data_IF_862059217730
#
_entry.id   IF_862059217730
#
_cell.length_a   1.000
_cell.length_b   1.000
_cell.length_c   1.000
_cell.angle_alpha   90.00
_cell.angle_beta   90.00
_cell.angle_gamma   90.00
#
_symmetry.space_group_name_H-M   'P 1'
#
loop_
_entity.id
_entity.type
_entity.pdbx_description
1 polymer ?
#
# COMPACT_ATOMS: atom_id res chain seq x y z
N UNK A 1 -15.40 24.03 -19.17
CA UNK A 1 -14.75 25.42 -19.06
C UNK A 1 -13.52 25.50 -19.01
N UNK A 2 -13.03 26.31 -19.01
CA UNK A 2 -11.48 26.36 -19.28
C UNK A 2 -10.86 25.85 -17.66
N UNK A 3 -11.16 25.90 -16.86
CA UNK A 3 -10.21 25.55 -15.36
C UNK A 3 -10.65 24.25 -15.64
N UNK A 4 -11.69 23.38 -15.66
CA UNK A 4 -12.49 22.10 -16.23
C UNK A 4 -11.10 21.80 -16.78
N UNK A 5 -10.66 22.19 -18.15
CA UNK A 5 -9.69 21.84 -19.29
C UNK A 5 -8.23 21.70 -19.00
N UNK A 6 -7.71 22.69 -17.88
CA UNK A 6 -6.85 22.72 -17.12
C UNK A 6 -6.47 21.88 -15.99
N UNK A 7 -7.45 21.14 -15.28
CA UNK A 7 -7.73 20.71 -14.17
C UNK A 7 -6.96 19.06 -15.07
N UNK A 8 -7.87 18.67 -16.07
CA UNK A 8 -7.66 17.79 -16.87
C UNK A 8 -6.68 17.28 -17.48
N UNK A 9 -6.13 18.41 -17.58
CA UNK A 9 -4.69 18.44 -18.34
C UNK A 9 -3.72 18.00 -17.56
N UNK A 10 -3.56 18.66 -16.23
CA UNK A 10 -2.92 18.48 -15.03
C UNK A 10 -2.82 16.99 -14.14
N UNK A 11 -3.96 16.81 -14.33
CA UNK A 11 -4.72 15.21 -14.07
C UNK A 11 -3.94 14.26 -15.02
N UNK A 12 -3.96 14.59 -15.97
CA UNK A 12 -3.59 13.30 -17.04
C UNK A 12 -1.95 13.77 -17.00
N UNK A 13 -1.10 14.87 -17.27
CA UNK A 13 -0.22 14.72 -17.05
C UNK A 13 0.58 13.99 -15.92
N UNK A 14 0.14 14.31 -14.85
CA UNK A 14 0.53 14.37 -13.63
C UNK A 14 0.17 12.82 -13.13
N UNK A 15 -0.50 11.97 -14.02
CA UNK A 15 -0.44 10.47 -13.94
C UNK A 15 0.59 9.82 -15.15
N UNK A 16 0.84 10.43 -15.82
CA UNK A 16 1.56 9.88 -16.70
C UNK A 16 3.28 9.11 -16.12
N UNK A 17 3.98 9.54 -15.17
CA UNK A 17 4.98 8.97 -14.59
C UNK A 17 4.42 7.93 -13.96
N UNK A 18 3.17 7.64 -13.40
CA UNK A 18 2.62 6.51 -12.62
C UNK A 18 1.98 5.40 -14.00
N UNK A 19 1.68 5.98 -14.80
CA UNK A 19 1.39 4.90 -15.76
C UNK A 19 2.48 4.45 -16.66
N UNK A 20 3.59 4.75 -16.75
CA UNK A 20 4.97 4.37 -17.84
C UNK A 20 5.74 3.41 -16.53
N UNK A 21 5.51 3.70 -14.97
CA UNK A 21 6.26 2.66 -14.06
C UNK A 21 5.60 1.43 -14.17
N UNK A 22 3.99 1.57 -13.77
CA UNK A 22 2.79 0.92 -13.90
C UNK A 22 3.18 -0.26 -15.21
N UNK A 23 3.21 0.25 -16.45
CA UNK A 23 3.11 0.01 -17.97
C UNK A 23 4.82 -1.13 -17.49
N UNK A 24 5.60 -0.63 -16.87
CA UNK A 24 6.84 -1.02 -16.92
C UNK A 24 6.97 -2.56 -16.12
N UNK A 25 6.47 -2.04 -15.17
CA UNK A 25 6.07 -3.39 -13.67
C UNK A 25 5.46 -4.49 -14.63
N UNK A 26 4.20 -4.67 -14.99
CA UNK A 26 3.75 -5.46 -16.21
C UNK A 26 4.51 -6.05 -17.13
N UNK A 27 4.96 -5.35 -17.89
CA UNK A 27 5.90 -6.04 -18.79
C UNK A 27 6.85 -6.23 -18.42
N UNK A 28 7.75 -6.08 -17.04
CA UNK A 28 8.83 -6.70 -16.63
C UNK A 28 8.13 -8.06 -15.85
N UNK A 29 7.39 -7.77 -15.06
CA UNK A 29 7.04 -8.96 -14.31
C UNK A 29 6.29 -9.72 -15.06
N UNK A 30 5.23 -9.58 -15.74
CA UNK A 30 3.95 -9.90 -16.34
C UNK A 30 5.16 -11.09 -17.92
N UNK A 31 6.19 -10.27 -18.41
CA UNK A 31 6.49 -11.54 -19.32
C UNK A 31 7.68 -12.57 -18.44
N UNK A 32 8.07 -12.22 -17.37
CA UNK A 32 8.85 -13.77 -16.68
C UNK A 32 7.64 -14.47 -15.83
N UNK A 33 6.42 -14.14 -15.32
CA UNK A 33 5.14 -14.50 -15.43
C UNK A 33 5.34 -15.52 -16.60
N UNK A 34 4.87 -15.45 -17.78
CA UNK A 34 4.56 -15.60 -19.36
C UNK A 34 5.42 -16.84 -19.28
N UNK A 35 6.32 -16.15 -19.66
CA UNK A 35 7.84 -17.30 -19.80
C UNK A 35 7.65 -18.31 -19.29
N UNK A 36 7.61 -18.40 -17.73
CA UNK A 36 8.01 -19.47 -16.82
C UNK A 36 6.59 -20.30 -17.15
N UNK A 37 5.01 -19.64 -17.49
CA UNK A 37 4.33 -20.56 -17.34
C UNK A 37 4.38 -21.06 -18.60
N UNK A 38 4.72 -20.90 -19.66
CA UNK A 38 4.70 -21.50 -21.18
C UNK A 38 5.73 -23.07 -21.12
N UNK A 39 7.01 -22.87 -20.11
CA UNK A 39 8.05 -23.73 -19.99
C UNK A 39 7.15 -24.94 -18.89
N UNK A 40 6.15 -24.37 -17.94
CA UNK A 40 5.75 -25.16 -17.44
C UNK A 40 5.09 -25.86 -17.92
N UNK A 41 3.62 -25.24 -19.03
CA UNK A 41 2.79 -25.93 -19.38
C UNK A 41 3.60 -27.06 -20.51
N UNK A 42 4.96 -26.78 -21.71
CA UNK A 42 5.51 -27.40 -22.51
C UNK A 42 5.93 -28.30 -21.95
N UNK A 43 6.53 -28.65 -20.69
CA UNK A 43 7.20 -29.79 -19.50
C UNK A 43 6.01 -30.34 -19.52
N UNK A 44 5.01 -30.08 -19.64
CA UNK A 44 3.94 -31.52 -18.97
C UNK A 44 3.50 -32.14 -20.16
N UNK A 45 3.97 -31.59 -21.66
CA UNK A 45 3.53 -32.01 -22.85
C UNK A 45 2.28 -31.27 -23.61
N UNK A 46 2.39 -30.14 -23.58
CA UNK A 46 1.62 -29.47 -24.31
C UNK A 46 1.98 -29.06 -25.31
N UNK A 47 1.42 -28.31 -27.04
CA UNK A 47 2.07 -27.75 -27.99
C UNK A 47 2.48 -26.52 -27.47
N UNK A 48 3.31 -26.17 -28.23
CA UNK A 48 3.87 -24.74 -28.39
C UNK A 48 2.64 -23.48 -28.07
N UNK A 49 1.81 -24.21 -28.89
CA UNK A 49 0.85 -22.86 -29.59
C UNK A 49 0.07 -22.97 -28.46
N UNK A 50 -0.80 -24.12 -27.59
CA UNK A 50 -1.76 -23.72 -26.49
C UNK A 50 -1.22 -23.65 -25.33
N UNK A 51 -0.06 -23.99 -25.04
CA UNK A 51 0.73 -23.71 -24.02
C UNK A 51 0.80 -21.58 -23.96
N UNK A 52 1.37 -20.98 -25.14
CA UNK A 52 1.72 -19.57 -25.18
C UNK A 52 -0.44 -19.27 -25.13
N UNK A 53 -0.89 -19.51 -25.41
CA UNK A 53 -2.82 -19.16 -25.22
C UNK A 53 -2.85 -19.60 -23.95
N UNK A 54 -2.42 -20.74 -23.22
CA UNK A 54 -2.81 -21.01 -22.06
C UNK A 54 -2.22 -20.01 -20.72
N UNK A 55 -0.98 -19.96 -21.05
CA UNK A 55 0.08 -18.76 -20.33
C UNK A 55 -0.58 -17.40 -20.33
N UNK A 56 -0.94 -17.25 -21.60
CA UNK A 56 -1.87 -15.64 -21.14
C UNK A 56 -3.12 -15.28 -21.10
N UNK A 57 -3.67 -16.78 -21.01
CA UNK A 57 -5.28 -16.53 -19.99
C UNK A 57 -4.98 -16.65 -18.32
N UNK A 58 -3.48 -17.54 -18.07
CA UNK A 58 -3.07 -16.90 -16.55
C UNK A 58 -2.80 -15.89 -16.45
N UNK A 59 -1.99 -15.20 -17.91
CA UNK A 59 -1.27 -13.78 -17.34
C UNK A 59 -2.13 -12.60 -16.87
N UNK A 60 -3.68 -13.07 -17.78
CA UNK A 60 -4.40 -12.22 -17.63
C UNK A 60 -5.36 -12.13 -16.21
N UNK A 61 -5.59 -13.41 -15.94
CA UNK A 61 -5.97 -13.81 -14.53
C UNK A 61 -5.36 -13.00 -13.51
N UNK A 62 -4.25 -13.45 -13.18
CA UNK A 62 -3.15 -13.15 -12.29
C UNK A 62 -2.71 -11.43 -12.58
N UNK A 63 -3.42 -10.61 -13.58
CA UNK A 63 -3.05 -9.56 -13.92
C UNK A 63 -4.34 -8.90 -13.37
N UNK A 64 -5.59 -9.20 -13.20
CA UNK A 64 -6.71 -8.79 -12.93
C UNK A 64 -6.74 -9.19 -11.10
N UNK A 65 -6.49 -10.15 -10.68
CA UNK A 65 -6.71 -10.58 -9.53
C UNK A 65 -5.79 -9.53 -9.15
N UNK A 66 -4.41 -9.37 -9.23
CA UNK A 66 -3.51 -8.50 -8.40
C UNK A 66 -3.51 -7.02 -8.80
N UNK A 67 -4.18 -6.68 -9.91
CA UNK A 67 -3.99 -5.27 -10.25
C UNK A 67 -5.05 -4.28 -8.98
N UNK A 68 -4.81 -3.04 -8.63
CA UNK A 68 -5.89 -2.62 -8.07
C UNK A 68 -7.07 -2.45 -8.85
N UNK A 69 -8.27 -2.62 -8.80
CA UNK A 69 -9.19 -2.00 -9.63
C UNK A 69 -9.99 -1.73 -8.73
N UNK A 70 -10.82 -0.85 -9.57
CA UNK A 70 -11.83 0.00 -8.48
C UNK A 70 -13.21 -0.07 -9.26
N UNK A 71 -13.32 -1.28 -10.27
CA UNK A 71 -14.49 -1.84 -10.52
C UNK A 71 -15.58 -2.38 -9.68
N UNK A 72 -16.53 -2.02 -9.64
CA UNK A 72 -17.33 -2.53 -8.43
C UNK A 72 -17.76 -4.17 -7.84
N UNK A 73 -17.05 -4.77 -8.65
CA UNK A 73 -17.07 -6.41 -8.75
C UNK A 73 -15.57 -6.40 -7.69
N UNK A 74 -14.61 -5.66 -7.67
CA UNK A 74 -13.45 -5.95 -7.08
C UNK A 74 -13.34 -5.35 -5.84
N UNK A 75 -14.26 -4.55 -5.70
CA UNK A 75 -14.34 -3.48 -4.15
C UNK A 75 -15.03 -4.23 -3.05
N UNK A 76 -14.46 -3.94 -2.04
CA UNK A 76 -15.24 -4.80 -0.94
C UNK A 76 -16.62 -4.13 -0.72
N UNK A 77 -17.44 -4.61 0.07
CA UNK A 77 -19.14 -4.51 0.02
C UNK A 77 -18.78 -3.25 1.62
N UNK A 78 -17.53 -3.07 2.13
CA UNK A 78 -17.40 -1.77 3.17
C UNK A 78 -17.15 -0.82 2.12
N UNK A 79 -16.46 -0.33 1.12
CA UNK A 79 -16.16 0.38 -0.02
C UNK A 79 -17.52 1.09 -0.78
N UNK A 80 -18.50 0.02 -0.52
CA UNK A 80 -19.63 0.47 -1.57
C UNK A 80 -20.30 1.58 -0.93
N UNK A 81 -20.17 1.84 0.38
CA UNK A 81 -21.16 3.00 1.26
C UNK A 81 -20.64 4.37 0.99
N UNK A 82 -20.53 5.12 1.40
CA UNK A 82 -20.20 6.83 1.51
C UNK A 82 -19.02 6.78 2.52
N UNK A 83 -19.28 6.39 3.59
CA UNK A 83 -18.51 6.76 4.35
C UNK A 83 -16.75 5.24 4.16
N UNK A 84 -17.32 4.06 3.90
CA UNK A 84 -16.65 3.21 3.45
C UNK A 84 -15.94 3.78 2.31
N UNK A 85 -16.21 4.88 1.20
CA UNK A 85 -14.88 5.19 0.32
C UNK A 85 -14.22 6.07 1.27
N UNK A 86 -14.39 6.84 1.82
CA UNK A 86 -13.68 8.16 2.51
C UNK A 86 -12.92 7.41 3.18
N UNK A 87 -13.29 6.35 4.37
CA UNK A 87 -12.02 5.45 5.22
C UNK A 87 -11.16 4.62 4.50
N UNK A 88 -11.60 3.93 3.42
CA UNK A 88 -10.47 3.17 3.11
C UNK A 88 -10.55 3.28 1.71
N UNK A 89 -10.30 4.81 1.45
CA UNK A 89 -9.87 5.49 0.21
C UNK A 89 -8.67 5.35 0.30
N UNK A 90 -7.63 4.59 -0.76
CA UNK A 90 -6.50 4.12 -1.12
C UNK A 90 -6.33 2.89 0.00
N UNK A 91 -6.79 2.08 0.09
CA UNK A 91 -7.01 0.58 1.13
C UNK A 91 -7.06 -0.20 0.52
N UNK A 92 -7.24 -0.31 -0.88
CA UNK A 92 -7.20 -1.70 -2.12
C UNK A 92 -6.32 -2.23 -1.97
N UNK A 93 -5.24 -1.75 -2.08
CA UNK A 93 -3.95 -2.86 -1.78
C UNK A 93 -4.07 -3.48 -0.56
N UNK A 94 -3.86 -3.33 0.49
CA UNK A 94 -3.72 -3.63 1.70
C UNK A 94 -4.96 -4.40 1.85
N UNK A 95 -6.18 -4.03 1.41
CA UNK A 95 -7.37 -5.07 1.73
C UNK A 95 -7.07 -6.75 0.39
N UNK A 96 -6.40 -5.83 -0.57
CA UNK A 96 -6.30 -6.75 -1.74
C UNK A 96 -5.41 -8.14 -0.78
N UNK A 97 -4.42 -7.68 -0.50
CA UNK A 97 -2.97 -8.62 -0.05
C UNK A 97 -3.46 -9.15 1.52
N UNK A 98 -4.28 -8.74 2.00
CA UNK A 98 -4.67 -9.38 3.35
C UNK A 98 -6.16 -10.55 2.83
N UNK A 99 -6.65 -10.32 1.25
CA UNK A 99 -7.58 -11.00 1.28
C UNK A 99 -6.66 -12.57 0.41
N UNK A 100 -5.50 -12.21 -0.18
CA UNK A 100 -4.77 -12.99 -0.74
C UNK A 100 -4.20 -13.81 0.42
N UNK A 101 -3.84 -13.25 1.53
CA UNK A 101 -2.83 -14.25 2.37
C UNK A 101 -4.57 -14.92 3.09
N UNK A 102 -5.26 -14.11 3.61
CA UNK A 102 -6.42 -15.12 4.05
C UNK A 102 -6.59 -16.22 3.33
N UNK A 103 -6.84 -16.14 2.25
CA UNK A 103 -7.16 -17.29 1.35
C UNK A 103 -6.16 -18.16 1.02
N UNK A 104 -5.09 -18.06 1.07
CA UNK A 104 -3.74 -18.91 1.16
C UNK A 104 -3.85 -19.49 2.39
N UNK A 105 -3.90 -18.52 3.79
CA UNK A 105 -3.70 -19.54 4.47
C UNK A 105 -5.49 -20.00 5.21
N UNK A 106 -6.06 -20.17 4.34
CA UNK A 106 -7.49 -21.03 4.91
C UNK A 106 -7.19 -22.58 3.91
N UNK A 107 -6.89 -22.30 2.91
CA UNK A 107 -6.38 -22.97 1.69
C UNK A 107 -5.00 -23.98 2.44
N UNK A 108 -4.35 -23.61 3.41
CA UNK A 108 -3.24 -24.34 4.22
C UNK A 108 -3.97 -25.17 5.01
N UNK A 109 -4.76 -24.31 6.02
CA UNK A 109 -5.42 -25.01 7.01
C UNK A 109 -6.31 -26.09 6.54
N UNK A 110 -7.04 -25.86 5.69
CA UNK A 110 -7.89 -26.72 4.88
C UNK A 110 -7.69 -28.12 3.59
N UNK A 111 -6.49 -27.93 3.76
CA UNK A 111 -5.09 -29.13 2.64
C UNK A 111 -5.49 -28.70 1.54
N UNK A 112 -5.76 -27.56 0.88
CA UNK A 112 -6.47 -27.33 -0.38
C UNK A 112 -5.22 -26.90 -1.29
N UNK A 113 -4.75 -27.50 -2.43
CA UNK A 113 -4.17 -26.89 -3.38
C UNK A 113 -2.81 -27.34 -2.87
N UNK A 114 -1.73 -26.53 -3.46
CA UNK A 114 -0.43 -27.20 -2.83
C UNK A 114 0.12 -26.33 -2.02
N UNK A 115 0.34 -26.72 -0.43
CA UNK A 115 0.96 -26.05 0.26
C UNK A 115 2.25 -25.11 0.28
N UNK A 116 3.39 -25.75 -0.56
CA UNK A 116 4.47 -24.64 -0.97
C UNK A 116 3.79 -23.19 -1.16
N UNK A 117 3.22 -23.31 -1.81
CA UNK A 117 2.46 -22.57 -3.30
C UNK A 117 1.54 -21.63 -1.99
N UNK A 118 0.67 -22.13 -1.51
CA UNK A 118 -0.08 -21.22 -0.26
C UNK A 118 1.02 -20.45 0.63
N UNK A 119 2.08 -21.45 1.46
CA UNK A 119 3.10 -21.16 2.71
C UNK A 119 3.58 -19.91 1.70
N UNK A 120 4.21 -20.05 0.42
CA UNK A 120 4.95 -18.89 -0.07
C UNK A 120 4.08 -17.60 -0.79
N UNK A 121 2.74 -17.49 -0.49
CA UNK A 121 1.82 -16.69 -0.41
C UNK A 121 1.78 -15.64 0.26
N UNK A 122 1.51 -16.84 1.34
CA UNK A 122 1.30 -16.00 3.71
C UNK A 122 2.68 -15.41 3.71
N UNK A 123 3.79 -15.72 3.12
CA UNK A 123 5.03 -14.95 3.33
C UNK A 123 5.30 -13.87 2.38
N UNK A 124 4.72 -13.89 1.19
CA UNK A 124 4.87 -13.09 0.16
C UNK A 124 4.14 -11.96 0.53
N UNK A 125 2.98 -11.78 0.24
CA UNK A 125 1.35 -10.80 0.46
C UNK A 125 1.61 -10.75 2.24
N UNK A 126 1.85 -11.13 3.39
CA UNK A 126 1.54 -10.95 4.73
C UNK A 126 3.59 -10.29 5.14
N UNK A 127 4.10 -10.85 4.57
CA UNK A 127 5.41 -10.02 5.48
C UNK A 127 6.76 -9.51 4.11
N UNK A 128 6.85 -10.33 2.88
CA UNK A 128 7.89 -9.89 2.22
C UNK A 128 7.32 -8.84 1.19
N UNK A 129 6.20 -8.46 0.96
CA UNK A 129 6.32 -7.00 0.36
C UNK A 129 5.86 -6.26 1.14
N UNK A 130 5.50 -6.44 2.34
CA UNK A 130 5.78 -4.98 3.21
C UNK A 130 6.73 -4.61 3.78
N UNK A 131 7.85 -5.48 3.40
CA UNK A 131 9.17 -4.96 3.93
C UNK A 131 10.03 -4.40 2.59
N UNK A 132 9.64 -5.04 1.43
CA UNK A 132 10.37 -4.68 -0.01
C UNK A 132 9.82 -2.97 -0.33
N UNK A 133 8.03 -3.03 -0.06
CA UNK A 133 7.72 -1.46 0.21
C UNK A 133 8.32 -0.49 1.02
N UNK A 134 9.01 -1.10 2.06
CA UNK A 134 9.31 0.05 3.34
C UNK A 134 10.43 0.17 2.97
N UNK A 135 11.36 -0.91 2.62
CA UNK A 135 13.02 -0.82 2.06
C UNK A 135 13.24 0.52 1.09
N UNK A 136 12.00 0.48 -0.11
CA UNK A 136 11.59 0.74 -1.45
C UNK A 136 11.43 2.49 -1.08
N UNK A 137 10.85 2.56 -0.07
CA UNK A 137 10.07 4.02 0.15
C UNK A 137 11.51 4.66 1.25
N UNK A 138 12.25 3.80 2.01
CA UNK A 138 13.25 4.43 2.68
C UNK A 138 14.75 4.90 1.86
N UNK A 139 15.01 3.60 1.01
CA UNK A 139 15.93 3.98 -0.01
C UNK A 139 15.38 4.89 -1.08
N UNK A 140 14.35 5.71 -1.54
CA UNK A 140 14.04 6.93 -1.92
C UNK A 140 13.87 8.21 -1.30
N UNK A 141 14.14 7.83 -0.16
CA UNK A 141 14.13 9.09 1.08
C UNK A 141 15.94 9.58 1.26
N UNK A 142 16.30 8.25 1.17
CA UNK A 142 17.81 8.26 1.53
C UNK A 142 18.20 9.12 -0.10
N UNK A 143 17.89 8.43 -1.23
CA UNK A 143 18.01 9.06 -2.38
C UNK A 143 17.67 10.58 -2.81
N UNK A 144 16.84 10.87 -2.24
CA UNK A 144 16.36 12.54 -2.12
C UNK A 144 16.37 13.41 -1.29
N UNK A 145 17.14 13.10 0.14
CA UNK A 145 17.63 13.97 0.77
C UNK A 145 18.78 13.56 1.64
N UNK A 146 19.45 12.95 1.00
CA UNK A 146 21.29 12.52 1.37
C UNK A 146 21.06 11.48 3.15
N UNK A 147 22.50 11.51 3.18
CA UNK A 147 23.23 10.64 3.88
C UNK A 147 23.32 11.22 5.44
N UNK A 148 22.85 12.18 5.87
CA UNK A 148 22.78 12.63 7.66
C UNK A 148 22.02 11.66 8.40
N UNK A 149 22.55 10.39 8.72
CA UNK A 149 22.31 9.22 9.46
C UNK A 149 23.14 9.47 10.53
N UNK A 150 22.68 9.32 11.66
CA UNK A 150 23.24 8.71 13.19
C UNK A 150 22.73 7.72 13.27
N UNK A 151 23.33 6.47 13.99
CA UNK A 151 23.30 5.40 14.30
C UNK A 151 21.82 4.72 14.85
N UNK A 152 21.10 6.16 15.78
CA UNK A 152 20.42 6.37 16.66
C UNK A 152 19.15 6.14 15.19
N UNK A 153 18.91 6.78 14.16
CA UNK A 153 18.19 6.81 13.48
C UNK A 153 18.05 5.51 12.98
N UNK A 154 18.82 4.98 12.46
CA UNK A 154 17.77 3.46 11.68
C UNK A 154 17.57 2.58 12.69
N UNK A 155 17.43 2.72 14.27
CA UNK A 155 16.35 2.17 15.09
C UNK A 155 14.93 2.23 15.07
N UNK A 156 14.86 3.77 14.82
CA UNK A 156 13.71 4.42 14.56
C UNK A 156 13.12 4.35 13.10
N UNK A 157 13.71 3.94 11.87
CA UNK A 157 13.49 3.34 10.78
C UNK A 157 13.02 2.08 11.19
N UNK A 158 13.69 1.28 11.95
CA UNK A 158 13.11 -0.16 11.55
C UNK A 158 11.90 -0.48 12.28
N UNK A 159 11.89 0.45 13.37
CA UNK A 159 10.27 0.39 14.01
C UNK A 159 9.50 0.86 13.56
N UNK A 160 9.60 2.07 12.51
CA UNK A 160 8.51 2.88 11.57
C UNK A 160 7.88 1.88 10.25
N UNK A 161 9.21 0.90 9.96
CA UNK A 161 8.86 -0.03 8.91
C UNK A 161 8.01 -1.35 9.67
N UNK A 162 8.01 -1.66 10.73
CA UNK A 162 7.81 -2.74 11.38
C UNK A 162 5.86 -2.26 11.74
N UNK A 163 6.10 -1.24 12.18
CA UNK A 163 4.44 0.04 12.70
C UNK A 163 3.98 -0.25 11.24
N UNK A 164 4.73 0.36 10.43
CA UNK A 164 3.96 0.45 9.17
C UNK A 164 3.80 -0.97 8.34
N UNK A 165 4.29 -1.69 8.23
CA UNK A 165 3.86 -3.47 7.93
C UNK A 165 2.45 -3.33 8.47
N UNK A 166 2.37 -3.74 10.18
CA UNK A 166 1.80 -3.34 10.72
C UNK A 166 0.50 -3.12 10.37
N UNK A 167 0.36 -1.77 10.38
CA UNK A 167 -0.82 -0.86 10.28
C UNK A 167 -1.35 -1.42 8.64
N UNK A 168 -0.48 -1.80 7.60
CA UNK A 168 -0.95 -1.81 6.66
C UNK A 168 -1.56 -3.44 6.53
N UNK A 169 -1.18 -4.20 7.23
CA UNK A 169 -2.26 -5.52 7.51
C UNK A 169 -3.53 -5.12 8.04
N UNK A 170 -3.53 -4.43 9.40
CA UNK A 170 -4.89 -3.76 10.08
C UNK A 170 -5.70 -2.89 9.07
N UNK A 171 -5.27 -2.10 8.19
CA UNK A 171 -6.00 -1.44 7.03
C UNK A 171 -6.58 -2.47 6.36
N UNK A 172 -5.91 -3.14 5.62
CA UNK A 172 -6.23 -4.46 5.16
C UNK A 172 -7.35 -5.33 5.21
N UNK A 173 -7.93 -5.33 6.57
CA UNK A 173 -8.79 -5.67 7.42
C UNK A 173 -10.21 -4.88 6.91
N UNK A 174 -9.89 -4.10 6.63
CA UNK A 174 -11.05 -2.67 6.54
C UNK A 174 -11.38 -1.91 7.22
N UNK A 175 -12.79 -1.22 7.75
CA UNK A 175 -12.87 0.14 8.80
C UNK A 175 -12.24 -0.42 10.34
N UNK A 176 -12.68 -1.71 10.07
CA UNK A 176 -12.40 -2.07 11.73
C UNK A 176 -10.94 -1.84 11.87
N UNK A 177 -10.05 -2.66 11.04
CA UNK A 177 -8.36 -2.29 11.26
C UNK A 177 -7.99 -1.40 11.29
N UNK A 178 -8.87 0.01 9.79
CA UNK A 178 -7.74 0.98 10.02
C UNK A 178 -8.46 2.19 11.39
N UNK A 179 -9.46 1.67 12.37
CA UNK A 179 -9.89 2.17 13.49
C UNK A 179 -8.95 1.45 13.99
N UNK A 180 -8.50 0.35 14.19
CA UNK A 180 -7.01 -0.28 15.39
C UNK A 180 -5.77 0.58 15.11
N UNK A 181 -5.70 0.67 13.38
CA UNK A 181 -4.37 1.07 13.03
C UNK A 181 -4.29 2.44 13.62
N UNK A 182 -5.08 3.48 13.32
CA UNK A 182 -5.69 4.83 13.39
C UNK A 182 -5.34 4.77 15.18
N UNK A 183 -5.91 4.15 16.31
CA UNK A 183 -5.96 4.46 17.68
C UNK A 183 -4.65 4.00 18.03
N UNK A 184 -3.96 2.61 17.88
CA UNK A 184 -2.72 2.38 17.78
C UNK A 184 -1.78 3.86 18.12
N UNK A 185 -1.74 4.28 16.89
CA UNK A 185 -0.69 5.46 15.81
C UNK A 185 -1.14 6.53 17.08
N UNK A 186 -2.24 7.00 17.40
CA UNK A 186 -2.63 8.20 17.98
C UNK A 186 -2.63 7.74 19.22
N UNK A 187 -1.98 6.31 20.21
CA UNK A 187 -2.02 6.29 21.23
C UNK A 187 -0.34 6.38 21.54
N UNK A 188 0.40 5.89 20.44
CA UNK A 188 2.00 6.01 20.17
C UNK A 188 2.30 7.55 20.14
N UNK A 189 1.40 8.62 19.13
CA UNK A 189 1.97 9.67 19.04
C UNK A 189 1.87 10.33 20.29
N UNK A 190 0.80 10.37 21.25
CA UNK A 190 0.06 11.03 22.38
C UNK A 190 1.17 10.38 23.75
N UNK A 191 1.78 9.01 23.70
CA UNK A 191 3.09 8.90 24.40
C UNK A 191 4.32 9.69 23.90
N UNK A 192 4.68 9.49 22.59
CA UNK A 192 5.73 9.93 22.12
C UNK A 192 5.65 11.98 22.17
N UNK A 193 4.50 12.57 22.79
CA UNK A 193 4.38 14.02 22.73
C UNK A 193 4.55 14.33 24.42
N UNK A 194 4.14 12.77 25.26
CA UNK A 194 4.48 13.24 26.67
C UNK A 194 5.40 12.84 27.16
N UNK A 195 6.34 12.08 26.12
CA UNK A 195 8.04 12.32 26.78
C UNK A 195 9.06 13.41 26.20
N UNK A 196 8.48 14.47 25.72
CA UNK A 196 8.70 15.43 25.50
C UNK A 196 8.58 16.30 26.67
N UNK A 197 9.86 17.72 26.86
CA UNK A 197 10.02 18.61 28.17
C UNK A 197 8.02 19.67 27.86
N UNK A 198 7.99 19.52 29.06
CA UNK A 198 7.16 21.20 29.27
C UNK A 198 7.42 21.88 28.14
N UNK A 199 6.39 22.50 27.20
CA UNK A 199 5.79 23.34 25.99
C UNK A 199 6.82 22.84 24.70
N UNK A 200 7.47 21.63 24.87
CA UNK A 200 7.49 20.82 23.51
C UNK A 200 6.69 20.49 22.81
N UNK A 201 5.47 19.84 23.78
CA UNK A 201 4.72 19.04 23.11
C UNK A 201 3.67 19.40 22.25
N UNK A 202 3.66 19.00 21.10
CA UNK A 202 2.66 18.92 20.17
C UNK A 202 1.38 18.39 19.96
N UNK A 203 -0.07 18.66 20.59
CA UNK A 203 -1.04 18.15 20.68
C UNK A 203 -1.78 18.03 19.16
N UNK A 204 -1.08 19.12 18.27
CA UNK A 204 -2.17 19.28 17.18
C UNK A 204 -1.83 17.52 16.27
N UNK A 205 -0.12 17.41 16.73
CA UNK A 205 -0.21 15.62 15.97
C UNK A 205 -1.15 14.97 16.32
N UNK A 206 -1.24 14.56 17.46
CA UNK A 206 -2.33 13.78 18.34
C UNK A 206 -3.44 13.84 17.66
N UNK A 207 -4.37 14.66 17.11
CA UNK A 207 -5.50 15.49 16.82
C UNK A 207 -5.39 14.59 14.98
N UNK A 208 -4.10 14.99 14.70
CA UNK A 208 -4.13 14.77 13.32
C UNK A 208 -4.05 13.07 12.61
N UNK A 209 -3.64 12.67 13.47
CA UNK A 209 -3.47 10.96 13.82
C UNK A 209 -4.82 10.77 14.15
N UNK A 210 -5.61 10.80 14.44
CA UNK A 210 -7.00 10.62 14.51
C UNK A 210 -8.02 10.77 12.92
N UNK A 211 -7.59 11.89 12.36
CA UNK A 211 -8.27 12.18 11.21
C UNK A 211 -7.31 11.09 10.58
N UNK A 212 -6.24 10.55 10.76
CA UNK A 212 -5.71 9.28 9.63
C UNK A 212 -6.33 8.03 9.30
N UNK A 213 -7.48 8.49 10.01
CA UNK A 213 -8.40 7.01 9.96
C UNK A 213 -9.21 7.14 8.38
N UNK A 214 -9.24 8.42 7.78
CA UNK A 214 -9.40 8.67 6.33
C UNK A 214 -8.05 9.33 5.91
N UNK A 215 -7.59 8.30 5.13
CA UNK A 215 -6.47 9.16 4.48
C UNK A 215 -6.57 10.09 3.35
N UNK A 216 -7.19 10.31 3.08
CA UNK A 216 -7.46 11.74 2.29
C UNK A 216 -7.70 12.46 3.14
N UNK A 217 -8.68 12.96 4.11
CA UNK A 217 -8.86 13.88 5.51
C UNK A 217 -7.75 14.02 5.89
N UNK A 218 -6.97 13.13 6.77
CA UNK A 218 -6.06 13.44 7.48
C UNK A 218 -4.61 13.92 6.51
N UNK A 219 -4.23 13.75 5.30
CA UNK A 219 -3.49 14.11 4.68
C UNK A 219 -3.54 15.39 4.05
N UNK A 220 -5.08 15.70 3.88
CA UNK A 220 -5.17 17.45 3.86
C UNK A 220 -5.03 18.75 5.14
N UNK A 221 -5.73 17.96 6.14
CA UNK A 221 -5.30 18.58 7.46
C UNK A 221 -3.58 18.39 7.62
N UNK A 222 -2.70 17.81 8.05
CA UNK A 222 -1.66 17.89 7.91
C UNK A 222 -1.03 18.94 7.08
N UNK A 223 -1.11 18.33 5.71
CA UNK A 223 -0.81 19.88 4.85
C UNK A 223 -1.04 21.40 5.46
N UNK A 224 -2.79 21.20 5.87
CA UNK A 224 -2.97 22.97 5.93
C UNK A 224 -2.19 23.38 7.67
N UNK A 225 -2.00 22.27 8.46
CA UNK A 225 -1.59 22.01 9.90
C UNK A 225 0.43 22.70 9.76
N UNK A 226 0.77 22.15 8.43
CA UNK A 226 2.18 22.64 7.76
C UNK A 226 2.48 23.68 7.04
N UNK A 227 1.73 24.22 6.58
CA UNK A 227 1.56 25.33 5.93
C UNK A 227 0.79 26.58 7.03
N UNK A 228 0.37 26.14 8.20
CA UNK A 228 0.45 27.51 9.36
C UNK A 228 1.07 27.72 9.61
N UNK A 229 1.87 26.43 10.69
CA UNK A 229 3.18 26.38 11.29
C UNK A 229 4.60 26.97 10.30
N UNK A 230 4.40 26.81 8.76
CA UNK A 230 5.47 27.59 8.25
C UNK A 230 5.19 29.65 7.99
N UNK A 231 4.02 29.49 8.04
CA UNK A 231 3.37 31.00 7.81
C UNK A 231 3.72 31.65 9.27
N UNK A 232 3.37 30.60 10.64
CA UNK A 232 3.40 31.37 11.70
C UNK A 232 5.47 31.82 11.83
N UNK A 233 5.90 30.48 11.89
CA UNK A 233 7.41 30.65 11.77
C UNK A 233 8.14 31.57 11.02
N UNK A 234 7.51 32.56 9.79
CA UNK A 234 8.14 33.50 8.59
C UNK A 234 7.34 34.55 9.09
N UNK A 235 6.51 34.87 9.78
CA UNK A 235 5.92 35.95 10.38
C UNK A 235 6.81 36.95 11.68
N UNK A 236 7.62 35.81 12.51
CA UNK A 236 8.64 35.95 13.30
C UNK A 236 9.91 36.68 13.13
#
# INVERSE_FOLDING_TARGET
>A
SKTEAVIAYLLEKGFTPTRIADSFAIAAGGSTFYRNRINTYVSRGMSKAEAESQAFLDFQEIAEETQQSSRPDMISQQQAGTLGRIILAWQNTPMQMTRLTKKAYSDIVNNRGDMKANISQVLYYGIAQNILFGTLQSGLAFLMFGSDMEDEKIKDKQLRVINGTLDSFLRGTGIYGAGFSTLKNTLLQWEAQRKKGYGQQDWAKVNLELLSLSPPIGSKFRKINSAIKTYEYNKG
#
